data_IF_859628236973
#
_entry.id   IF_859628236973
#
_cell.length_a   1.000
_cell.length_b   1.000
_cell.length_c   1.000
_cell.angle_alpha   90.00
_cell.angle_beta   90.00
_cell.angle_gamma   90.00
#
_symmetry.space_group_name_H-M   'P 1'
#
loop_
_entity.id
_entity.type
_entity.pdbx_description
1 polymer ?
#
# COMPACT_ATOMS: atom_id res chain seq x y z
N UNK A 1 -68.15 -24.01 -72.53
CA UNK A 1 -66.67 -23.49 -72.17
C UNK A 1 -66.58 -22.01 -72.11
N UNK A 2 -66.99 -21.30 -71.17
CA UNK A 2 -67.76 -20.15 -71.12
C UNK A 2 -67.69 -19.40 -69.67
N UNK A 3 -67.88 -20.42 -68.35
CA UNK A 3 -66.85 -20.22 -66.90
C UNK A 3 -65.92 -19.88 -66.60
N UNK A 4 -65.11 -20.13 -67.57
CA UNK A 4 -63.83 -20.14 -66.78
C UNK A 4 -62.86 -18.62 -67.21
N UNK A 5 -63.37 -17.85 -67.84
CA UNK A 5 -62.87 -16.45 -67.88
C UNK A 5 -63.21 -15.61 -67.56
N UNK A 6 -64.43 -15.80 -66.96
CA UNK A 6 -65.03 -14.45 -65.83
C UNK A 6 -64.37 -14.38 -64.48
N UNK A 7 -63.93 -15.49 -64.05
CA UNK A 7 -63.25 -15.66 -62.91
C UNK A 7 -61.87 -15.45 -62.16
N UNK A 8 -61.27 -15.20 -63.82
CA UNK A 8 -59.43 -14.85 -64.03
C UNK A 8 -59.78 -13.34 -63.81
N UNK A 9 -60.94 -12.80 -64.49
CA UNK A 9 -60.46 -10.85 -64.32
C UNK A 9 -61.10 -10.37 -63.30
N UNK A 10 -62.22 -11.39 -62.41
CA UNK A 10 -62.86 -11.00 -60.99
C UNK A 10 -61.69 -11.04 -60.35
N UNK A 11 -60.70 -11.62 -60.07
CA UNK A 11 -59.61 -12.65 -59.44
C UNK A 11 -58.61 -10.94 -59.49
N UNK A 12 -58.46 -10.79 -60.94
CA UNK A 12 -57.44 -9.99 -61.59
C UNK A 12 -57.90 -8.21 -60.82
N UNK A 13 -59.02 -8.15 -60.85
CA UNK A 13 -59.67 -6.45 -60.31
C UNK A 13 -59.96 -6.11 -58.88
N UNK A 14 -59.89 -7.70 -58.25
CA UNK A 14 -59.66 -7.56 -56.78
C UNK A 14 -58.27 -7.25 -56.26
N UNK A 15 -57.21 -8.05 -56.56
CA UNK A 15 -56.31 -8.09 -56.52
C UNK A 15 -55.48 -6.55 -56.99
N UNK A 16 -55.99 -5.93 -57.99
CA UNK A 16 -55.40 -4.58 -58.34
C UNK A 16 -55.63 -3.34 -56.99
N UNK A 17 -57.16 -3.63 -56.46
CA UNK A 17 -57.71 -2.75 -56.24
C UNK A 17 -57.62 -3.09 -54.72
N UNK A 18 -56.69 -4.34 -54.14
CA UNK A 18 -56.34 -4.66 -53.03
C UNK A 18 -55.34 -3.67 -52.94
N UNK A 19 -54.32 -3.50 -54.20
CA UNK A 19 -52.80 -3.51 -54.18
C UNK A 19 -53.13 -1.77 -54.25
N UNK A 20 -54.05 -0.92 -54.37
CA UNK A 20 -53.63 0.59 -54.67
C UNK A 20 -54.35 0.86 -53.20
N UNK A 21 -54.93 0.34 -52.24
CA UNK A 21 -55.16 0.37 -50.75
C UNK A 21 -54.17 0.20 -50.19
N UNK A 22 -53.24 -0.48 -50.68
CA UNK A 22 -51.77 -0.56 -49.35
C UNK A 22 -50.70 0.26 -49.64
N UNK A 23 -51.18 1.68 -50.92
CA UNK A 23 -50.16 2.06 -51.25
C UNK A 23 -50.46 3.28 -51.40
N UNK A 24 -52.24 3.65 -50.37
CA UNK A 24 -52.19 4.70 -49.76
C UNK A 24 -52.33 5.27 -48.50
N UNK A 25 -51.63 3.98 -47.86
CA UNK A 25 -51.75 3.61 -46.70
C UNK A 25 -50.32 4.98 -45.90
N UNK A 26 -49.42 4.83 -47.04
CA UNK A 26 -48.09 5.23 -46.47
C UNK A 26 -48.03 7.08 -47.02
N UNK A 27 -49.20 7.20 -47.44
CA UNK A 27 -49.28 9.40 -47.41
C UNK A 27 -49.42 10.21 -46.33
N UNK A 28 -49.80 9.34 -45.26
CA UNK A 28 -50.10 9.69 -44.33
C UNK A 28 -49.02 9.53 -42.80
N UNK A 29 -47.89 8.87 -43.07
CA UNK A 29 -46.92 8.37 -41.86
C UNK A 29 -45.72 9.50 -42.32
N UNK A 30 -45.61 10.24 -43.18
CA UNK A 30 -44.75 11.26 -43.03
C UNK A 30 -45.21 12.87 -43.05
N UNK A 31 -46.38 12.84 -42.57
CA UNK A 31 -47.03 13.98 -42.23
C UNK A 31 -46.90 14.35 -40.77
N UNK A 32 -45.69 13.94 -40.14
CA UNK A 32 -45.48 14.45 -39.06
C UNK A 32 -45.20 16.31 -38.95
N UNK A 33 -46.60 16.67 -38.49
CA UNK A 33 -46.41 18.25 -38.76
C UNK A 33 -45.67 18.31 -37.31
N UNK A 34 -44.10 18.84 -37.28
CA UNK A 34 -43.94 19.31 -35.80
C UNK A 34 -44.67 20.62 -35.19
N UNK A 35 -45.45 19.71 -33.94
CA UNK A 35 -45.99 20.40 -32.50
C UNK A 35 -45.13 21.47 -32.53
N UNK A 36 -45.00 23.01 -33.05
CA UNK A 36 -44.11 23.80 -32.80
C UNK A 36 -44.44 23.88 -31.20
N UNK A 37 -45.26 23.47 -30.13
CA UNK A 37 -45.82 23.51 -29.13
C UNK A 37 -44.22 22.64 -28.08
N UNK A 38 -43.91 22.15 -29.46
CA UNK A 38 -42.47 21.24 -28.55
C UNK A 38 -41.06 21.50 -28.72
N UNK A 39 -40.90 22.84 -28.64
CA UNK A 39 -39.80 23.63 -28.95
C UNK A 39 -38.56 23.38 -27.66
N UNK A 40 -38.44 22.17 -28.14
CA UNK A 40 -37.54 21.47 -26.62
C UNK A 40 -36.12 20.62 -27.29
N UNK A 41 -35.29 21.20 -26.61
CA UNK A 41 -33.78 20.64 -26.98
C UNK A 41 -33.20 19.54 -26.78
N UNK A 42 -32.68 18.81 -27.71
CA UNK A 42 -32.13 17.12 -27.38
C UNK A 42 -31.02 17.49 -26.79
N UNK A 43 -31.09 16.04 -25.95
CA UNK A 43 -30.24 16.48 -24.71
C UNK A 43 -29.05 15.70 -25.34
N UNK A 44 -27.62 16.29 -24.92
CA UNK A 44 -26.34 15.68 -24.81
C UNK A 44 -26.24 14.00 -24.68
N UNK A 45 -25.56 13.59 -25.56
CA UNK A 45 -24.65 12.11 -25.35
C UNK A 45 -23.45 12.17 -24.88
N UNK A 46 -23.08 10.86 -24.36
CA UNK A 46 -21.36 10.08 -23.59
C UNK A 46 -21.38 11.77 -22.74
N UNK A 47 -22.48 11.90 -21.93
CA UNK A 47 -21.51 12.09 -20.85
C UNK A 47 -20.45 11.43 -19.91
N UNK A 48 -19.01 12.25 -19.88
CA UNK A 48 -18.34 11.25 -19.02
C UNK A 48 -17.65 12.81 -18.20
N UNK A 49 -16.90 12.11 -16.85
CA UNK A 49 -16.32 12.75 -15.54
C UNK A 49 -15.00 12.23 -15.49
N UNK A 50 -13.65 13.14 -15.67
CA UNK A 50 -12.52 12.56 -14.90
C UNK A 50 -12.26 13.51 -13.91
N UNK A 51 -12.18 13.13 -12.59
CA UNK A 51 -12.34 13.94 -11.60
C UNK A 51 -10.16 13.99 -10.80
N UNK A 52 -10.34 15.44 -10.31
CA UNK A 52 -9.27 15.38 -10.00
C UNK A 52 -8.94 16.07 -8.52
N UNK A 53 -8.32 16.65 -7.78
CA UNK A 53 -8.64 16.85 -6.57
C UNK A 53 -9.89 17.52 -6.03
N UNK A 54 -10.16 18.84 -6.21
CA UNK A 54 -10.84 19.80 -5.83
C UNK A 54 -11.52 20.12 -7.28
N UNK A 55 -11.33 20.07 -8.48
CA UNK A 55 -11.58 19.96 -9.86
C UNK A 55 -12.11 18.36 -10.44
N UNK A 56 -13.44 18.91 -11.44
CA UNK A 56 -13.37 17.58 -12.18
C UNK A 56 -13.61 18.55 -13.83
N UNK A 57 -12.86 17.52 -14.97
CA UNK A 57 -13.06 17.86 -16.09
C UNK A 57 -14.29 17.12 -16.97
N UNK A 58 -15.73 17.63 -17.01
CA UNK A 58 -17.10 16.84 -17.30
C UNK A 58 -16.67 17.54 -18.81
N UNK A 59 -16.93 16.08 -19.83
CA UNK A 59 -16.90 15.94 -21.41
C UNK A 59 -18.23 15.16 -21.61
N UNK A 60 -19.05 15.81 -22.69
CA UNK A 60 -19.87 15.60 -23.75
C UNK A 60 -20.18 16.35 -24.79
N UNK A 61 -21.14 14.98 -26.02
CA UNK A 61 -21.22 16.15 -27.34
C UNK A 61 -22.81 17.16 -27.24
N UNK A 62 -21.35 17.73 -27.63
CA UNK A 62 -22.30 19.09 -28.31
C UNK A 62 -23.62 18.89 -28.42
N UNK A 63 -24.62 19.58 -28.64
CA UNK A 63 -26.12 19.67 -29.19
C UNK A 63 -26.45 20.85 -30.25
N UNK A 64 -26.98 20.24 -31.48
CA UNK A 64 -27.13 21.81 -32.04
C UNK A 64 -28.09 22.61 -31.79
N UNK A 65 -28.49 23.52 -31.99
CA UNK A 65 -29.41 24.66 -31.52
C UNK A 65 -29.46 25.21 -29.82
N UNK A 66 -28.43 24.85 -29.24
CA UNK A 66 -28.01 25.01 -28.01
C UNK A 66 -27.41 26.40 -27.46
N UNK A 67 -27.68 27.23 -26.99
CA UNK A 67 -26.93 28.65 -26.25
C UNK A 67 -25.54 28.20 -25.38
N UNK A 68 -26.46 27.23 -24.32
CA UNK A 68 -25.28 27.11 -23.37
C UNK A 68 -26.31 26.26 -22.57
N UNK A 69 -24.83 25.03 -22.03
CA UNK A 69 -24.91 24.03 -20.94
C UNK A 69 -25.31 24.13 -19.47
N UNK A 70 -26.12 23.62 -18.23
CA UNK A 70 -26.17 23.62 -17.13
C UNK A 70 -25.90 22.94 -16.55
N UNK A 71 -24.84 22.61 -15.92
CA UNK A 71 -24.40 21.29 -14.89
C UNK A 71 -24.45 21.03 -13.32
N UNK A 72 -25.72 20.50 -13.26
CA UNK A 72 -25.70 20.50 -11.96
C UNK A 72 -25.15 19.24 -11.01
N UNK A 73 -24.25 19.25 -9.39
CA UNK A 73 -23.34 18.43 -8.51
C UNK A 73 -24.08 18.62 -7.60
N UNK A 74 -24.24 17.39 -6.98
CA UNK A 74 -24.57 17.35 -5.73
C UNK A 74 -23.88 16.13 -4.82
N UNK A 75 -23.58 15.93 -3.52
CA UNK A 75 -23.30 14.86 -2.69
C UNK A 75 -24.44 13.75 -2.52
N UNK A 76 -25.54 14.04 -2.99
CA UNK A 76 -26.95 13.30 -2.96
C UNK A 76 -27.27 12.86 -4.10
N UNK A 77 -28.23 11.53 -4.67
CA UNK A 77 -28.06 11.43 -5.70
C UNK A 77 -29.85 12.44 -6.45
N UNK A 78 -29.24 12.45 -7.60
CA UNK A 78 -29.82 13.23 -8.25
C UNK A 78 -31.29 12.66 -9.10
N UNK A 79 -32.39 13.00 -8.29
CA UNK A 79 -33.53 12.48 -8.30
C UNK A 79 -34.52 13.58 -8.93
N UNK A 80 -34.38 14.77 -8.49
CA UNK A 80 -35.80 15.57 -8.99
C UNK A 80 -35.57 16.49 -10.12
N UNK A 81 -36.53 16.92 -10.65
CA UNK A 81 -36.54 17.72 -11.87
C UNK A 81 -36.62 18.90 -12.04
N UNK A 82 -36.39 19.64 -10.66
CA UNK A 82 -35.81 20.39 -10.70
C UNK A 82 -34.60 20.77 -9.80
N UNK A 83 -33.73 21.66 -9.80
CA UNK A 83 -32.56 21.44 -8.54
C UNK A 83 -32.59 20.90 -7.55
N UNK A 84 -31.42 20.16 -7.06
CA UNK A 84 -32.09 19.58 -5.75
C UNK A 84 -31.22 20.07 -4.69
N UNK A 85 -31.73 20.42 -3.42
CA UNK A 85 -31.11 21.40 -2.58
C UNK A 85 -30.20 20.76 -1.74
N UNK A 86 -28.84 21.52 -1.76
CA UNK A 86 -27.95 21.38 -1.61
C UNK A 86 -26.93 21.42 -3.03
N UNK A 87 -27.15 21.20 -4.48
CA UNK A 87 -26.88 21.61 -5.06
C UNK A 87 -25.61 22.53 -5.62
N UNK A 88 -24.79 22.12 -6.16
CA UNK A 88 -23.78 23.51 -6.56
C UNK A 88 -24.32 23.14 -8.62
N UNK A 89 -24.73 24.59 -8.48
CA UNK A 89 -24.86 24.80 -9.83
C UNK A 89 -23.93 25.60 -11.27
N UNK A 90 -23.48 24.76 -12.09
CA UNK A 90 -22.54 25.93 -12.93
C UNK A 90 -23.24 26.31 -14.18
N UNK A 91 -22.85 26.85 -15.09
CA UNK A 91 -23.73 27.48 -16.30
C UNK A 91 -24.91 28.52 -15.72
N UNK A 92 -25.12 28.90 -14.49
CA UNK A 92 -26.57 29.76 -14.65
C UNK A 92 -26.21 31.01 -15.54
N UNK A 93 -25.06 31.48 -15.15
CA UNK A 93 -24.75 32.53 -15.68
C UNK A 93 -24.48 32.84 -17.34
N UNK A 94 -24.83 31.20 -18.10
CA UNK A 94 -24.86 31.01 -19.45
C UNK A 94 -23.14 31.08 -20.21
N UNK A 95 -22.48 30.72 -19.49
CA UNK A 95 -21.08 31.03 -19.44
C UNK A 95 -20.22 29.44 -20.22
N UNK A 96 -21.17 28.28 -19.69
CA UNK A 96 -20.25 27.21 -20.65
C UNK A 96 -21.38 27.14 -21.86
N UNK A 97 -20.60 27.29 -22.72
CA UNK A 97 -20.98 26.94 -24.27
C UNK A 97 -20.94 26.05 -25.17
N UNK A 98 -19.61 25.12 -24.87
CA UNK A 98 -19.20 24.07 -25.21
C UNK A 98 -18.12 22.84 -24.45
N UNK A 99 -18.41 21.84 -25.00
CA UNK A 99 -17.81 20.56 -24.18
C UNK A 99 -16.05 21.00 -24.54
N UNK A 100 -15.11 20.47 -23.47
CA UNK A 100 -15.51 20.26 -22.50
C UNK A 100 -15.07 21.28 -21.15
N UNK A 101 -15.90 21.37 -19.96
CA UNK A 101 -15.67 22.12 -19.23
C UNK A 101 -15.20 21.61 -17.65
N UNK A 102 -14.46 22.39 -17.10
CA UNK A 102 -13.83 22.52 -15.74
C UNK A 102 -14.72 22.88 -14.70
N UNK A 103 -15.25 21.84 -13.97
CA UNK A 103 -16.17 22.13 -12.58
C UNK A 103 -15.04 22.23 -11.43
N UNK A 104 -14.96 23.35 -10.72
CA UNK A 104 -13.94 23.80 -9.54
C UNK A 104 -14.83 24.27 -8.64
N UNK A 105 -13.87 23.70 -7.20
CA UNK A 105 -14.51 24.09 -5.56
C UNK A 105 -15.48 22.69 -5.22
N UNK A 106 -14.75 21.42 -6.19
CA UNK A 106 -15.55 20.11 -4.97
C UNK A 106 -14.17 20.05 -3.78
N UNK A 107 -15.07 19.38 -3.18
CA UNK A 107 -14.18 18.98 -2.17
C UNK A 107 -13.48 17.45 -2.25
N UNK A 108 -12.12 17.07 -2.21
CA UNK A 108 -11.20 16.36 -2.13
C UNK A 108 -11.84 14.96 -1.14
N UNK A 109 -11.45 13.74 -2.04
CA UNK A 109 -11.98 12.59 -1.67
C UNK A 109 -13.39 12.27 -1.28
N UNK A 110 -14.54 13.10 -1.98
CA UNK A 110 -15.96 13.48 -1.71
C UNK A 110 -16.57 12.15 -3.69
N UNK A 111 -17.32 11.71 -3.12
CA UNK A 111 -18.39 11.35 -3.73
C UNK A 111 -19.51 12.33 -4.49
N UNK A 112 -19.54 12.52 -5.84
CA UNK A 112 -20.38 13.23 -6.56
C UNK A 112 -21.54 12.84 -7.33
N UNK A 113 -22.71 12.93 -7.14
CA UNK A 113 -23.67 12.43 -8.56
C UNK A 113 -23.45 14.18 -9.61
N UNK A 114 -23.62 13.77 -10.58
CA UNK A 114 -23.59 15.01 -12.00
C UNK A 114 -25.31 14.82 -12.67
N UNK A 115 -25.28 15.72 -13.33
CA UNK A 115 -25.98 15.70 -14.32
C UNK A 115 -26.10 17.01 -15.57
N UNK A 116 -26.14 17.01 -16.36
CA UNK A 116 -26.24 17.85 -17.27
C UNK A 116 -27.73 18.61 -18.23
N UNK A 117 -27.58 19.48 -18.63
CA UNK A 117 -28.84 19.86 -19.60
C UNK A 117 -28.14 21.17 -20.45
N UNK A 118 -28.93 20.68 -21.64
CA UNK A 118 -28.98 21.90 -23.00
C UNK A 118 -30.03 23.01 -22.56
N UNK A 119 -29.29 24.23 -23.10
CA UNK A 119 -29.96 25.60 -22.35
C UNK A 119 -30.35 26.29 -23.73
N UNK A 120 -31.21 27.21 -23.95
CA UNK A 120 -31.36 28.22 -25.41
C UNK A 120 -32.30 29.08 -24.45
N UNK A 121 -32.14 30.41 -24.99
CA UNK A 121 -32.87 31.52 -25.23
C UNK A 121 -34.59 31.24 -25.85
N UNK A 122 -34.46 30.52 -26.58
CA UNK A 122 -35.68 30.51 -27.48
C UNK A 122 -36.60 28.96 -27.45
N UNK A 123 -35.95 28.01 -26.48
CA UNK A 123 -36.48 26.81 -26.56
C UNK A 123 -36.96 26.29 -25.21
N UNK A 124 -37.43 25.35 -25.12
CA UNK A 124 -37.39 24.63 -23.95
C UNK A 124 -36.05 23.59 -23.51
N UNK A 125 -35.40 24.18 -22.05
CA UNK A 125 -34.49 22.70 -21.81
C UNK A 125 -34.53 21.88 -22.22
N UNK A 126 -33.76 20.74 -22.83
CA UNK A 126 -33.52 19.04 -22.24
C UNK A 126 -33.95 18.66 -21.35
N UNK A 127 -34.03 17.45 -21.33
CA UNK A 127 -34.33 16.64 -19.96
C UNK A 127 -32.60 16.59 -19.86
N UNK A 128 -32.66 16.26 -18.24
CA UNK A 128 -31.23 15.97 -17.63
C UNK A 128 -30.53 14.69 -18.54
N UNK A 129 -29.26 14.68 -18.55
CA UNK A 129 -28.55 13.81 -19.08
C UNK A 129 -27.58 13.09 -17.57
N UNK A 130 -27.45 11.99 -17.77
CA UNK A 130 -26.56 11.56 -16.38
C UNK A 130 -25.77 10.82 -17.01
N UNK A 131 -24.22 10.87 -16.22
CA UNK A 131 -23.11 9.53 -16.90
C UNK A 131 -24.01 8.34 -16.80
N UNK A 132 -22.78 7.17 -17.26
CA UNK A 132 -23.45 5.64 -17.44
C UNK A 132 -22.78 5.93 -15.89
N UNK A 133 -21.65 5.80 -15.19
CA UNK A 133 -21.97 5.76 -13.83
C UNK A 133 -22.47 6.80 -13.26
N UNK A 134 -23.67 6.68 -12.61
CA UNK A 134 -24.22 8.01 -12.09
C UNK A 134 -23.43 8.60 -10.87
N UNK A 135 -22.61 8.33 -10.46
CA UNK A 135 -21.49 9.00 -9.49
C UNK A 135 -20.19 8.29 -9.84
N UNK A 136 -19.52 10.49 -9.76
CA UNK A 136 -17.46 10.38 -9.25
C UNK A 136 -17.35 10.43 -7.73
N UNK A 137 -16.02 10.04 -7.67
CA UNK A 137 -15.26 10.74 -6.71
C UNK A 137 -13.42 10.99 -7.33
N UNK A 138 -13.82 12.46 -6.24
CA UNK A 138 -12.43 13.35 -6.57
C UNK A 138 -11.47 12.41 -5.98
N UNK A 139 -10.01 12.56 -6.12
CA UNK A 139 -9.09 12.10 -6.06
C UNK A 139 -8.75 12.78 -4.50
N UNK A 140 -7.97 11.91 -3.74
CA UNK A 140 -7.61 12.44 -2.56
C UNK A 140 -6.64 12.91 -2.76
N UNK A 141 -6.55 14.26 -1.34
CA UNK A 141 -5.84 15.23 -1.54
C UNK A 141 -3.97 14.40 -0.90
N UNK A 142 -2.76 14.88 -1.42
CA UNK A 142 -1.57 14.50 -0.54
C UNK A 142 -0.84 15.40 0.14
N UNK A 143 -1.00 15.78 1.45
CA UNK A 143 -0.32 16.53 2.19
C UNK A 143 0.92 15.96 2.72
N UNK A 144 0.82 15.09 2.79
CA UNK A 144 2.31 14.43 3.83
C UNK A 144 3.16 14.19 2.38
N UNK A 145 4.60 15.07 2.87
CA UNK A 145 5.83 15.03 1.87
C UNK A 145 6.37 14.33 1.80
N UNK A 146 6.96 13.95 2.45
CA UNK A 146 7.86 13.00 3.54
C UNK A 146 7.79 12.34 4.79
N UNK A 147 8.19 10.82 4.81
CA UNK A 147 7.95 10.67 6.19
C UNK A 147 10.36 9.87 5.85
N UNK A 148 10.99 10.08 7.33
CA UNK A 148 12.03 10.08 6.98
C UNK A 148 13.05 9.64 8.23
N UNK A 149 13.95 10.19 8.41
CA UNK A 149 14.87 9.32 9.81
C UNK A 149 14.31 7.97 10.69
N UNK A 150 13.59 6.79 9.69
CA UNK A 150 13.60 6.08 10.30
C UNK A 150 14.28 4.83 11.22
N UNK A 151 13.62 4.96 12.17
CA UNK A 151 14.12 3.87 12.86
C UNK A 151 13.84 2.71 13.56
N UNK A 152 13.97 1.62 14.04
CA UNK A 152 13.43 0.58 14.54
C UNK A 152 11.64 0.95 15.79
N UNK A 153 12.08 2.87 16.28
CA UNK A 153 11.14 2.97 17.29
C UNK A 153 10.50 4.34 16.86
N UNK A 154 11.50 4.67 15.82
CA UNK A 154 10.65 6.60 15.66
C UNK A 154 10.70 6.89 14.21
N UNK A 155 9.78 7.43 13.36
CA UNK A 155 10.29 8.02 11.78
C UNK A 155 9.57 9.85 12.11
N UNK A 156 10.40 10.65 11.34
CA UNK A 156 10.00 11.59 11.48
C UNK A 156 8.50 12.05 10.17
N UNK A 157 8.02 12.56 10.63
CA UNK A 157 6.97 12.86 8.98
C UNK A 157 6.42 14.10 9.52
N UNK A 158 6.54 14.53 8.03
CA UNK A 158 6.99 16.14 7.20
C UNK A 158 5.66 16.80 6.56
N UNK A 159 4.36 17.60 6.46
CA UNK A 159 3.68 17.66 5.62
C UNK A 159 3.33 19.19 5.50
N UNK A 160 2.56 19.74 4.37
CA UNK A 160 2.48 20.86 3.92
C UNK A 160 2.14 22.10 5.16
N UNK A 161 2.72 22.82 5.41
CA UNK A 161 2.28 23.54 6.83
C UNK A 161 0.68 24.62 6.37
N UNK A 162 0.71 24.72 7.44
CA UNK A 162 -0.71 25.61 7.91
C UNK A 162 -1.69 25.44 7.14
N UNK A 163 -2.12 23.95 7.11
CA UNK A 163 -3.36 23.49 6.36
C UNK A 163 -4.44 22.91 7.58
N UNK A 164 -5.43 23.14 6.80
CA UNK A 164 -6.91 22.17 7.26
C UNK A 164 -6.65 21.02 7.77
N UNK A 165 -6.18 20.64 8.52
CA UNK A 165 -6.08 19.56 9.13
C UNK A 165 -6.26 19.17 11.24
N UNK A 166 -6.67 17.79 11.92
CA UNK A 166 -7.08 18.09 12.74
C UNK A 166 -5.83 16.99 13.94
N UNK A 167 -5.73 15.87 12.90
CA UNK A 167 -5.06 14.20 13.65
C UNK A 167 -5.10 13.01 12.51
N UNK A 168 -3.71 12.52 12.79
CA UNK A 168 -2.97 11.48 11.56
C UNK A 168 -3.91 10.06 12.83
N UNK A 169 -3.88 9.14 11.49
CA UNK A 169 -4.52 7.64 12.22
C UNK A 169 -2.88 6.85 11.86
N UNK A 170 -2.35 6.02 12.42
CA UNK A 170 -1.50 5.76 12.47
C UNK A 170 -1.74 4.34 12.36
N UNK A 171 -1.65 3.38 11.26
CA UNK A 171 -2.27 1.87 11.64
C UNK A 171 -1.25 1.09 11.41
N UNK A 172 -1.10 0.26 12.34
CA UNK A 172 0.06 -0.88 12.46
C UNK A 172 -0.36 -1.81 11.06
N UNK A 173 0.07 -2.16 10.46
CA UNK A 173 -0.74 -3.26 9.01
C UNK A 173 -0.43 -4.49 9.43
N UNK A 174 -0.17 -4.95 10.25
CA UNK A 174 0.17 -6.54 10.96
C UNK A 174 -0.80 -6.63 12.33
N UNK A 175 -1.23 -5.91 12.94
CA UNK A 175 -2.52 -6.08 13.89
C UNK A 175 -3.17 -5.01 13.58
N UNK A 176 -3.61 -4.29 12.50
CA UNK A 176 -4.55 -3.54 12.51
C UNK A 176 -4.79 -2.58 13.79
N UNK A 177 -4.01 -2.35 14.37
CA UNK A 177 -4.25 -1.35 16.06
C UNK A 177 -4.30 0.17 14.97
N UNK A 178 -4.72 0.74 15.42
CA UNK A 178 -4.75 2.35 15.05
C UNK A 178 -4.71 3.17 16.33
N UNK A 179 -4.02 3.96 15.96
CA UNK A 179 -3.47 5.07 17.35
C UNK A 179 -3.64 6.38 16.30
N UNK A 180 -4.87 7.08 17.13
CA UNK A 180 -4.96 8.54 16.98
C UNK A 180 -3.68 9.62 17.68
N UNK A 181 -3.31 10.72 16.83
CA UNK A 181 -2.79 11.20 17.05
C UNK A 181 -3.40 12.96 16.61
N UNK A 182 -3.72 13.38 17.93
CA UNK A 182 -4.17 15.08 17.44
C UNK A 182 -3.01 16.14 17.23
N UNK A 183 -3.17 16.89 16.13
CA UNK A 183 -2.19 17.89 15.31
C UNK A 183 -2.36 19.21 16.45
N UNK A 184 -1.67 19.00 16.77
CA UNK A 184 -1.26 20.93 17.67
C UNK A 184 -1.65 22.04 16.45
N UNK A 185 -1.58 23.30 16.69
CA UNK A 185 -1.74 25.13 15.86
C UNK A 185 -0.13 24.72 15.91
N UNK A 186 0.48 24.18 16.89
CA UNK A 186 2.25 24.34 16.60
C UNK A 186 3.10 23.29 15.61
N UNK A 187 2.80 21.89 15.88
CA UNK A 187 2.79 21.14 14.60
C UNK A 187 2.29 21.64 13.41
N UNK A 188 1.43 22.15 13.18
CA UNK A 188 0.60 22.31 11.65
C UNK A 188 1.51 23.54 11.21
N UNK A 189 1.84 24.56 12.16
CA UNK A 189 2.62 25.89 12.23
C UNK A 189 4.15 25.33 11.23
N UNK A 190 4.91 24.06 11.99
CA UNK A 190 5.70 23.11 11.80
C UNK A 190 6.06 22.70 10.40
N UNK A 191 5.11 21.62 10.33
CA UNK A 191 4.64 21.07 9.17
C UNK A 191 5.51 19.66 9.37
N UNK A 192 5.98 19.78 10.66
CA UNK A 192 6.49 18.36 11.19
C UNK A 192 6.49 17.65 12.40
N UNK A 193 6.81 16.68 12.68
CA UNK A 193 6.57 15.56 14.00
C UNK A 193 6.97 14.16 14.07
N UNK A 194 7.94 13.95 14.90
CA UNK A 194 8.15 13.07 14.85
C UNK A 194 7.45 11.57 15.60
N UNK A 195 7.15 10.47 15.17
CA UNK A 195 6.76 9.51 15.47
C UNK A 195 7.80 8.83 16.86
N UNK A 196 7.00 8.25 17.74
CA UNK A 196 7.63 7.40 18.97
C UNK A 196 7.33 6.46 19.00
N UNK A 197 7.27 5.37 19.96
CA UNK A 197 7.44 4.17 20.23
C UNK A 197 6.37 3.21 18.79
N UNK A 198 7.16 3.30 18.15
CA UNK A 198 6.84 2.04 17.08
C UNK A 198 7.46 0.73 17.32
N UNK A 199 6.94 0.13 16.52
CA UNK A 199 6.89 -1.74 17.14
C UNK A 199 8.42 -1.74 15.79
N UNK A 200 9.15 -2.06 16.26
CA UNK A 200 10.25 -2.69 15.24
C UNK A 200 9.70 -3.52 13.87
N UNK A 201 10.50 -3.57 12.80
CA UNK A 201 10.59 -3.82 11.05
C UNK A 201 9.15 -4.03 10.76
N UNK A 202 7.95 -3.13 11.60
CA UNK A 202 6.48 -3.09 11.36
C UNK A 202 6.15 -2.41 10.37
N UNK A 203 5.17 -2.60 9.01
CA UNK A 203 4.65 -1.91 8.39
C UNK A 203 3.55 -0.63 8.96
N UNK A 204 3.99 0.36 8.74
CA UNK A 204 2.73 1.33 8.82
C UNK A 204 1.97 2.18 7.93
N UNK A 205 0.86 2.51 8.46
CA UNK A 205 0.08 3.38 7.21
C UNK A 205 -0.22 5.05 8.00
N UNK A 206 -0.02 5.89 7.62
CA UNK A 206 0.11 6.96 8.40
C UNK A 206 -0.92 7.84 7.52
N UNK A 207 -2.35 8.30 8.04
CA UNK A 207 -2.81 9.62 6.88
C UNK A 207 -3.35 10.45 8.16
N UNK A 208 -3.26 11.48 7.40
CA UNK A 208 -3.59 12.96 7.66
C UNK A 208 -4.91 13.48 7.69
N UNK A 209 -5.92 13.84 8.38
CA UNK A 209 -7.47 13.70 8.22
C UNK A 209 -7.60 15.65 8.78
N UNK A 210 -8.74 15.96 8.40
CA UNK A 210 -9.29 17.16 8.63
C UNK A 210 -10.96 16.72 9.53
N UNK A 211 -11.10 16.95 10.25
CA UNK A 211 -12.56 16.66 10.57
C UNK A 211 -13.93 17.44 10.68
N UNK A 212 -14.54 17.84 9.89
CA UNK A 212 -15.65 18.56 9.76
C UNK A 212 -16.31 17.66 9.88
N UNK A 213 -17.94 18.84 10.43
CA UNK A 213 -19.32 18.38 11.00
C UNK A 213 -19.17 16.71 11.91
N UNK A 214 -18.57 16.37 12.36
CA UNK A 214 -17.84 15.12 13.10
C UNK A 214 -17.45 13.51 12.01
N UNK A 215 -17.39 14.76 10.48
CA UNK A 215 -16.61 13.13 9.53
C UNK A 215 -15.04 13.86 9.34
N UNK A 216 -14.18 12.57 9.20
CA UNK A 216 -13.12 12.45 9.42
C UNK A 216 -12.78 12.76 7.52
N UNK A 217 -12.45 13.87 6.98
CA UNK A 217 -11.95 13.81 5.83
C UNK A 217 -10.28 13.59 5.36
N UNK A 218 -10.11 12.23 4.88
CA UNK A 218 -8.85 11.89 4.58
C UNK A 218 -7.82 13.49 3.09
N UNK A 219 -6.65 13.94 4.32
CA UNK A 219 -6.24 14.79 3.53
C UNK A 219 -4.47 14.09 2.87
N UNK A 220 -4.42 12.85 2.63
CA UNK A 220 -3.25 12.40 2.86
C UNK A 220 -2.73 11.17 3.36
N UNK A 221 -2.15 10.11 2.57
CA UNK A 221 -1.45 8.90 3.25
C UNK A 221 -0.29 8.57 2.98
N UNK A 222 0.46 7.99 3.74
CA UNK A 222 1.30 7.00 3.37
C UNK A 222 1.78 5.99 4.03
N UNK A 223 2.70 5.26 3.19
CA UNK A 223 3.08 3.79 4.32
C UNK A 223 4.42 3.87 4.24
N UNK A 224 5.35 3.30 5.32
CA UNK A 224 6.76 3.15 5.53
C UNK A 224 6.88 2.19 6.75
N UNK A 225 8.25 1.51 6.46
CA UNK A 225 8.34 -0.02 7.72
C UNK A 225 9.75 0.88 8.67
N UNK A 226 9.24 0.51 9.60
CA UNK A 226 10.26 0.65 10.93
C UNK A 226 11.70 -0.61 10.38
N UNK A 227 13.01 0.35 10.69
CA UNK A 227 13.95 -0.35 10.86
C UNK A 227 14.24 -1.19 11.83
N UNK A 228 15.05 -2.48 11.94
CA UNK A 228 15.57 -3.13 13.12
C UNK A 228 15.76 -2.37 14.44
N UNK A 229 16.23 -2.67 15.87
CA UNK A 229 16.16 -2.19 16.58
C UNK A 229 17.39 -2.84 17.46
N UNK A 230 18.84 -2.57 16.93
CA UNK A 230 20.05 -3.05 16.96
C UNK A 230 20.25 -2.62 18.42
N UNK A 231 21.24 -2.79 18.96
CA UNK A 231 22.09 -2.19 19.86
C UNK A 231 22.64 -0.93 19.63
N UNK A 232 22.68 -0.12 20.74
CA UNK A 232 23.59 1.25 20.38
C UNK A 232 24.58 1.18 20.30
N UNK A 233 25.26 1.57 19.54
CA UNK A 233 26.98 1.57 18.94
C UNK A 233 27.17 0.40 18.56
N UNK A 234 26.37 -0.32 17.81
CA UNK A 234 26.99 -1.48 16.60
C UNK A 234 26.76 -0.91 15.77
N UNK A 235 27.48 -1.96 14.88
CA UNK A 235 27.50 -1.80 13.38
C UNK A 235 26.42 -3.08 12.24
N UNK A 236 25.31 -2.72 11.91
CA UNK A 236 24.74 -3.59 11.11
C UNK A 236 25.28 -3.99 9.86
N UNK A 237 25.28 -5.22 9.45
CA UNK A 237 26.25 -5.74 8.38
C UNK A 237 25.05 -6.97 8.14
N UNK A 238 24.33 -6.65 6.43
CA UNK A 238 23.33 -7.67 6.36
C UNK A 238 24.06 -8.55 5.84
N UNK A 239 23.79 -9.89 5.58
CA UNK A 239 24.02 -11.41 4.93
C UNK A 239 23.32 -11.55 3.96
N UNK A 240 23.62 -11.94 2.72
CA UNK A 240 22.98 -12.69 1.69
C UNK A 240 23.18 -13.82 1.68
N UNK A 241 22.37 -14.68 0.77
CA UNK A 241 22.70 -16.22 0.90
C UNK A 241 24.43 -16.02 -0.29
N UNK A 242 24.93 -15.20 -0.64
CA UNK A 242 26.13 -15.34 -1.52
C UNK A 242 27.00 -15.37 -0.90
N UNK A 243 26.69 -14.47 0.17
CA UNK A 243 28.24 -14.22 1.15
C UNK A 243 28.90 -15.44 1.87
N UNK A 244 30.17 -15.29 2.53
CA UNK A 244 30.97 -15.82 2.88
C UNK A 244 31.25 -15.06 4.10
N UNK A 245 30.76 -16.01 5.11
CA UNK A 245 30.18 -14.81 6.54
C UNK A 245 31.83 -14.68 7.19
N UNK A 246 33.00 -15.62 6.57
CA UNK A 246 34.25 -15.38 7.15
C UNK A 246 35.16 -14.20 6.11
N UNK A 247 34.54 -13.95 5.38
CA UNK A 247 35.23 -13.28 4.42
C UNK A 247 34.45 -12.05 4.63
N UNK A 248 33.08 -11.51 5.24
CA UNK A 248 32.33 -10.55 5.76
C UNK A 248 32.80 -10.18 6.93
N UNK A 249 33.16 -11.00 7.88
CA UNK A 249 33.35 -10.81 8.84
C UNK A 249 35.00 -10.53 9.31
N UNK A 250 35.94 -10.74 8.07
CA UNK A 250 37.43 -10.28 8.53
C UNK A 250 37.58 -9.08 8.18
N UNK A 251 36.52 -8.48 7.62
CA UNK A 251 36.47 -6.66 7.30
C UNK A 251 36.19 -5.93 8.39
N UNK A 252 35.51 -6.56 9.30
CA UNK A 252 34.70 -5.94 10.34
C UNK A 252 35.44 -5.49 11.92
N UNK A 253 35.46 -4.73 12.46
CA UNK A 253 35.94 -4.58 13.67
C UNK A 253 34.83 -3.66 14.71
N UNK A 254 35.55 -3.64 16.18
CA UNK A 254 34.73 -3.46 17.04
C UNK A 254 33.02 -3.72 17.73
N UNK A 255 32.05 -3.55 17.29
CA UNK A 255 30.16 -4.02 18.02
C UNK A 255 29.97 -3.83 16.62
N UNK A 256 29.57 -5.20 15.90
CA UNK A 256 29.00 -5.88 15.23
C UNK A 256 27.65 -6.60 14.97
N UNK A 257 26.82 -6.11 14.77
CA UNK A 257 25.79 -7.18 13.90
C UNK A 257 25.75 -7.88 12.78
N UNK A 258 25.54 -9.13 12.94
CA UNK A 258 25.92 -9.72 11.65
C UNK A 258 24.20 -10.45 11.71
N UNK A 259 23.53 -10.01 10.51
CA UNK A 259 22.04 -9.74 10.34
C UNK A 259 21.69 -10.71 9.50
N UNK A 260 20.96 -11.91 9.90
CA UNK A 260 20.69 -13.07 8.75
C UNK A 260 19.19 -12.74 8.62
N UNK A 261 18.98 -12.50 7.42
CA UNK A 261 17.73 -12.59 6.84
C UNK A 261 16.66 -13.21 6.96
N UNK A 262 15.56 -12.46 6.99
CA UNK A 262 14.30 -13.02 6.88
C UNK A 262 13.69 -14.23 6.01
N UNK A 263 13.62 -13.27 4.57
CA UNK A 263 13.34 -14.20 3.58
C UNK A 263 14.09 -15.06 3.06
N UNK A 264 15.48 -15.72 3.60
CA UNK A 264 16.30 -16.01 2.55
C UNK A 264 17.27 -16.92 3.90
N UNK A 265 17.62 -18.15 3.79
CA UNK A 265 17.65 -19.41 4.48
C UNK A 265 19.16 -19.20 4.06
N UNK A 266 20.38 -18.95 5.42
CA UNK A 266 21.41 -18.70 5.05
C UNK A 266 22.20 -20.05 5.54
N UNK A 267 23.04 -20.75 4.64
CA UNK A 267 24.33 -21.96 4.89
C UNK A 267 25.35 -21.42 5.54
N UNK A 268 25.73 -21.60 6.40
CA UNK A 268 27.24 -21.56 6.72
C UNK A 268 28.19 -23.02 6.55
N UNK A 269 28.68 -23.40 5.14
CA UNK A 269 29.11 -24.89 4.81
C UNK A 269 31.06 -25.03 5.64
N UNK A 270 31.30 -24.01 6.23
CA UNK A 270 32.20 -23.80 7.39
C UNK A 270 32.28 -23.34 8.08
N UNK A 271 33.35 -23.39 8.88
CA UNK A 271 33.31 -23.01 10.61
C UNK A 271 33.19 -21.16 10.37
N UNK A 272 31.93 -20.45 11.34
CA UNK A 272 32.39 -19.61 11.11
C UNK A 272 33.18 -18.93 12.29
N UNK A 273 34.32 -18.06 11.84
CA UNK A 273 35.40 -17.48 12.61
C UNK A 273 35.24 -15.89 12.67
N UNK A 274 34.63 -15.73 14.28
CA UNK A 274 34.41 -14.33 14.56
C UNK A 274 36.13 -13.39 14.97
N UNK A 275 36.90 -12.44 13.79
CA UNK A 275 37.68 -12.43 14.05
C UNK A 275 38.32 -11.28 15.49
N UNK A 276 39.33 -11.30 15.92
CA UNK A 276 39.88 -10.70 17.13
C UNK A 276 39.71 -9.13 17.17
N UNK A 277 39.62 -8.56 16.07
CA UNK A 277 39.01 -7.01 15.98
C UNK A 277 37.75 -6.90 15.85
N UNK A 278 37.16 -7.73 15.53
CA UNK A 278 35.40 -7.78 16.65
C UNK A 278 34.97 -7.59 17.78
N UNK A 279 35.27 -6.64 18.59
CA UNK A 279 34.94 -7.22 20.12
C UNK A 279 33.88 -7.32 20.60
N UNK A 280 32.37 -6.68 20.13
CA UNK A 280 31.39 -7.90 20.39
C UNK A 280 31.25 -8.19 19.01
N UNK A 281 29.68 -9.24 19.30
CA UNK A 281 28.91 -9.69 17.47
C UNK A 281 27.30 -9.75 18.18
N UNK A 282 26.75 -9.60 17.59
CA UNK A 282 25.24 -10.25 17.60
C UNK A 282 25.09 -10.90 16.51
N UNK A 283 24.77 -12.14 16.47
CA UNK A 283 24.05 -13.12 15.17
C UNK A 283 22.50 -12.53 15.45
N UNK A 284 22.09 -11.95 14.69
CA UNK A 284 20.44 -11.37 14.68
C UNK A 284 19.93 -11.91 13.24
N UNK A 285 18.75 -12.73 13.56
CA UNK A 285 17.55 -12.93 12.83
C UNK A 285 16.65 -11.91 12.61
N UNK A 286 16.76 -11.09 11.11
CA UNK A 286 15.94 -10.15 10.99
C UNK A 286 14.32 -10.45 11.21
N UNK A 287 13.58 -9.71 11.64
CA UNK A 287 12.19 -9.78 12.33
C UNK A 287 11.37 -9.29 10.93
N UNK A 288 10.46 -9.94 10.34
CA UNK A 288 9.39 -9.71 9.47
C UNK A 288 8.60 -10.67 8.78
N UNK A 289 8.15 -11.63 9.59
CA UNK A 289 7.26 -12.82 9.59
C UNK A 289 6.82 -13.80 10.76
N UNK A 290 6.16 -14.83 10.53
CA UNK A 290 5.96 -15.41 11.68
C UNK A 290 6.62 -16.45 12.16
N UNK A 291 7.68 -16.77 11.23
CA UNK A 291 8.93 -17.29 11.60
C UNK A 291 10.43 -17.06 12.05
N UNK A 292 10.91 -17.50 12.78
CA UNK A 292 12.66 -16.80 13.04
C UNK A 292 13.60 -17.04 11.17
N UNK A 293 14.17 -16.15 11.41
CA UNK A 293 15.20 -16.14 10.45
C UNK A 293 16.11 -17.43 10.21
N UNK A 294 16.34 -18.38 9.33
CA UNK A 294 16.98 -19.50 9.54
C UNK A 294 18.30 -19.39 8.68
N UNK A 295 19.12 -20.04 9.76
CA UNK A 295 20.36 -20.02 9.68
C UNK A 295 20.82 -21.63 9.64
N UNK A 296 21.67 -22.34 8.41
CA UNK A 296 22.55 -23.54 9.45
C UNK A 296 24.12 -22.88 9.01
N UNK A 297 24.43 -23.91 10.34
CA UNK A 297 25.93 -23.58 10.70
C UNK A 297 26.41 -25.06 10.89
N UNK A 298 27.81 -24.86 10.96
CA UNK A 298 28.50 -26.58 11.54
C UNK A 298 28.98 -26.22 12.47
N UNK A 299 29.67 -24.96 12.86
CA UNK A 299 30.41 -24.32 14.47
C UNK A 299 30.60 -22.94 14.14
N UNK A 300 30.24 -22.37 15.00
CA UNK A 300 30.97 -20.98 15.27
C UNK A 300 32.25 -20.68 16.48
N UNK A 301 33.04 -20.31 16.17
CA UNK A 301 34.36 -20.05 17.73
C UNK A 301 34.11 -18.18 17.10
N UNK A 302 35.20 -17.85 18.18
CA UNK A 302 35.84 -16.68 18.09
C UNK A 302 37.28 -16.39 18.64
N UNK A 303 37.86 -15.50 18.05
CA UNK A 303 39.61 -15.16 18.30
C UNK A 303 39.52 -13.88 19.17
N UNK A 304 40.26 -14.00 20.43
CA UNK A 304 40.59 -12.67 21.18
C UNK A 304 39.54 -12.87 22.35
N UNK A 305 39.73 -11.51 22.80
CA UNK A 305 38.80 -10.73 23.88
C UNK A 305 37.57 -10.47 23.04
N UNK A 306 36.27 -10.64 23.87
CA UNK A 306 34.96 -10.64 23.10
C UNK A 306 33.84 -10.06 24.52
N UNK A 307 33.38 -8.58 24.30
CA UNK A 307 32.45 -8.41 25.46
C UNK A 307 31.46 -8.83 25.45
N UNK A 308 30.25 -9.02 24.25
CA UNK A 308 29.32 -9.75 24.22
C UNK A 308 29.64 -10.59 22.62
N UNK A 309 29.02 -11.92 23.29
CA UNK A 309 28.50 -13.13 21.76
C UNK A 309 27.04 -13.05 21.67
N UNK A 310 26.30 -12.73 21.34
CA UNK A 310 24.84 -12.93 21.24
C UNK A 310 24.01 -13.67 19.87
N UNK A 311 23.14 -14.70 19.95
CA UNK A 311 22.64 -15.08 19.38
C UNK A 311 21.18 -14.38 19.55
N UNK A 312 20.49 -14.00 18.60
CA UNK A 312 18.75 -13.56 18.53
C UNK A 312 17.93 -13.65 17.52
N UNK A 313 16.87 -13.98 18.07
CA UNK A 313 15.56 -14.15 17.13
C UNK A 313 16.14 -15.14 15.90
N UNK A 314 16.82 -16.12 15.88
CA UNK A 314 17.53 -17.43 15.25
C UNK A 314 16.82 -18.73 15.10
N UNK A 315 16.85 -19.25 14.49
CA UNK A 315 15.54 -20.96 13.60
C UNK A 315 17.24 -21.19 13.15
N UNK A 316 18.24 -22.25 14.10
CA UNK A 316 19.59 -22.41 13.91
C UNK A 316 19.33 -24.12 13.52
N UNK A 317 20.02 -24.52 12.22
CA UNK A 317 20.15 -26.01 12.35
C UNK A 317 21.94 -26.37 12.58
N UNK A 318 22.24 -26.63 13.23
CA UNK A 318 23.87 -27.13 13.57
C UNK A 318 24.15 -28.27 13.37
N UNK A 319 23.20 -29.07 11.84
CA UNK A 319 24.40 -30.35 11.44
C UNK A 319 24.48 -31.39 11.90
N UNK A 320 24.63 -31.28 13.21
CA UNK A 320 24.95 -32.74 14.23
C UNK A 320 26.09 -32.37 14.62
N UNK A 321 26.99 -30.92 14.47
CA UNK A 321 27.84 -30.45 15.14
C UNK A 321 27.80 -29.93 15.98
N UNK A 322 29.11 -29.40 16.74
CA UNK A 322 28.95 -28.48 17.96
C UNK A 322 28.56 -26.99 17.41
N UNK A 323 27.32 -26.05 17.83
CA UNK A 323 26.92 -25.33 17.89
C UNK A 323 27.82 -23.72 17.86
N UNK A 324 28.78 -23.56 19.39
CA UNK A 324 29.22 -22.78 19.98
C UNK A 324 30.41 -23.52 20.10
N UNK A 325 31.69 -23.83 19.38
CA UNK A 325 32.75 -24.69 19.28
C UNK A 325 33.68 -23.85 19.61
N UNK A 326 34.71 -23.75 20.81
CA UNK A 326 36.14 -22.98 20.84
C UNK A 326 37.06 -24.30 21.16
N UNK A 327 36.98 -24.33 19.77
CA UNK A 327 38.33 -25.51 19.84
C UNK A 327 39.18 -24.88 18.15
N UNK A 328 40.29 -25.29 18.17
CA UNK A 328 40.99 -25.07 17.20
C UNK A 328 40.44 -25.68 15.85
N UNK A 329 40.07 -25.16 14.85
CA UNK A 329 39.56 -25.54 13.47
C UNK A 329 40.49 -26.78 12.88
N UNK A 330 40.09 -27.79 11.56
CA UNK A 330 40.71 -28.27 11.24
C UNK A 330 42.06 -27.58 9.87
N UNK A 331 41.43 -26.18 10.08
CA UNK A 331 42.13 -25.13 8.83
C UNK A 331 42.97 -24.37 9.65
N UNK A 332 43.13 -24.35 11.05
CA UNK A 332 43.80 -23.41 11.93
C UNK A 332 44.99 -23.21 12.14
N UNK A 333 46.14 -22.97 12.19
CA UNK A 333 47.80 -23.48 12.05
C UNK A 333 47.78 -23.21 13.31
N UNK A 334 46.67 -21.95 14.03
CA UNK A 334 47.53 -21.69 15.36
C UNK A 334 46.38 -22.68 16.46
N UNK A 335 47.04 -22.45 18.08
CA UNK A 335 45.75 -22.55 18.93
C UNK A 335 44.76 -21.32 19.61
N UNK A 336 43.83 -21.62 19.68
CA UNK A 336 42.85 -20.27 19.95
C UNK A 336 43.41 -20.03 21.36
N UNK A 337 43.26 -18.59 21.51
CA UNK A 337 43.01 -17.77 22.56
C UNK A 337 41.38 -17.35 22.55
N UNK A 338 40.89 -17.22 23.89
CA UNK A 338 39.49 -16.57 23.92
C UNK A 338 39.07 -16.36 25.32
N UNK A 339 38.41 -14.77 25.60
CA UNK A 339 37.98 -14.65 26.38
C UNK A 339 36.76 -14.05 26.53
N UNK A 340 35.53 -14.80 26.35
CA UNK A 340 34.31 -14.05 26.50
C UNK A 340 33.52 -14.02 27.66
N UNK A 341 33.44 -12.52 27.88
CA UNK A 341 32.87 -11.61 28.93
C UNK A 341 31.19 -12.14 29.12
N UNK A 342 30.45 -12.29 27.88
CA UNK A 342 29.11 -12.77 28.12
C UNK A 342 28.93 -12.96 26.67
N UNK A 343 27.99 -14.75 26.97
CA UNK A 343 27.62 -15.24 26.11
C UNK A 343 26.32 -15.48 26.11
N UNK A 344 25.40 -15.02 25.41
CA UNK A 344 24.02 -14.90 24.97
C UNK A 344 23.00 -15.85 24.27
N UNK A 345 22.16 -16.24 24.41
CA UNK A 345 21.39 -17.05 23.61
C UNK A 345 19.80 -17.26 23.08
N UNK A 346 19.50 -16.03 22.83
CA UNK A 346 17.87 -15.14 23.04
C UNK A 346 17.09 -15.34 22.03
N UNK A 347 15.79 -15.89 21.96
CA UNK A 347 14.53 -16.22 21.67
C UNK A 347 15.26 -16.85 20.26
N UNK A 348 15.86 -17.97 20.12
CA UNK A 348 16.49 -18.84 19.15
C UNK A 348 15.77 -20.21 18.94
N UNK A 349 15.94 -20.77 18.43
CA UNK A 349 15.38 -22.25 18.09
C UNK A 349 16.88 -23.29 17.76
N UNK A 350 17.25 -23.81 18.44
CA UNK A 350 18.48 -24.32 18.14
C UNK A 350 18.24 -25.83 17.94
N UNK A 351 18.27 -26.56 16.92
CA UNK A 351 18.50 -27.74 16.13
C UNK A 351 19.73 -28.70 16.25
N UNK A 352 19.23 -29.85 15.83
CA UNK A 352 20.45 -30.84 15.73
C UNK A 352 22.12 -30.78 16.05
N UNK A 353 22.08 -30.20 17.57
CA UNK A 353 23.58 -29.94 17.98
C UNK A 353 23.97 -31.35 18.53
N UNK A 354 25.63 -31.06 18.39
CA UNK A 354 26.00 -31.84 19.40
C UNK A 354 26.07 -31.44 20.56
N UNK A 355 26.50 -30.03 20.64
CA UNK A 355 26.27 -29.85 22.31
C UNK A 355 26.43 -28.35 21.70
N UNK A 356 25.41 -27.16 22.61
CA UNK A 356 25.17 -26.05 22.38
C UNK A 356 26.64 -25.11 22.53
N UNK A 357 27.43 -25.63 23.78
CA UNK A 357 29.05 -25.17 24.08
C UNK A 357 29.74 -26.07 24.04
N UNK A 358 31.20 -25.79 23.46
CA UNK A 358 31.66 -26.62 23.90
C UNK A 358 33.06 -25.87 23.80
N UNK A 359 34.04 -26.37 24.64
CA UNK A 359 35.53 -26.28 25.02
C UNK A 359 36.35 -27.06 25.13
N UNK A 360 37.32 -27.14 24.42
CA UNK A 360 38.74 -28.75 24.44
C UNK A 360 39.54 -27.95 24.89
N UNK A 361 39.47 -28.56 25.95
CA UNK A 361 40.84 -29.22 26.87
C UNK A 361 42.14 -28.60 26.27
N UNK A 362 42.92 -28.18 26.95
CA UNK A 362 44.73 -27.11 26.68
C UNK A 362 44.47 -26.24 25.58
N UNK A 363 43.10 -25.59 25.59
CA UNK A 363 43.22 -24.45 24.90
C UNK A 363 42.72 -23.35 25.78
N UNK A 364 43.33 -21.81 26.01
CA UNK A 364 43.15 -20.80 26.95
C UNK A 364 42.09 -20.21 26.43
N UNK A 365 40.80 -20.44 26.98
CA UNK A 365 38.79 -20.02 27.09
C UNK A 365 39.09 -20.22 28.03
N UNK A 366 38.09 -18.91 28.48
CA UNK A 366 37.18 -18.33 29.43
C UNK A 366 35.75 -17.71 28.90
N UNK A 367 34.85 -18.23 29.67
CA UNK A 367 33.63 -17.33 29.62
C UNK A 367 33.28 -17.09 30.70
N UNK A 368 33.16 -16.03 30.75
CA UNK A 368 32.87 -15.73 32.44
C UNK A 368 31.39 -15.72 32.64
N UNK A 369 30.23 -15.34 31.83
CA UNK A 369 28.74 -15.88 31.75
C UNK A 369 28.14 -16.40 30.58
N UNK A 370 27.34 -17.17 30.95
CA UNK A 370 26.49 -17.61 29.73
C UNK A 370 24.91 -17.76 30.17
N UNK A 371 24.07 -17.15 29.31
CA UNK A 371 22.43 -17.30 29.56
C UNK A 371 21.93 -17.71 28.02
N UNK A 372 20.87 -18.25 28.71
CA UNK A 372 19.97 -19.01 27.56
C UNK A 372 19.10 -18.62 28.08
N UNK A 373 17.95 -17.55 27.16
CA UNK A 373 16.47 -17.44 27.90
C UNK A 373 15.65 -17.34 26.16
N UNK A 374 14.59 -17.66 26.94
CA UNK A 374 13.35 -17.75 25.61
C UNK A 374 13.44 -18.55 24.43
N UNK A 375 14.25 -19.66 24.65
CA UNK A 375 15.02 -20.03 23.42
C UNK A 375 14.56 -21.76 23.60
N UNK A 376 14.41 -22.40 22.62
CA UNK A 376 14.09 -23.99 22.54
C UNK A 376 15.39 -24.49 21.66
N UNK A 377 15.85 -25.70 22.65
CA UNK A 377 16.92 -26.17 22.41
C UNK A 377 16.17 -28.02 21.95
N UNK A 378 16.13 -28.35 20.48
CA UNK A 378 16.40 -29.45 20.27
C UNK A 378 17.27 -30.19 19.67
N UNK A 379 17.36 -31.50 20.00
CA UNK A 379 18.13 -32.64 19.65
C UNK A 379 19.26 -32.62 19.98
N UNK A 380 19.85 -31.97 20.86
CA UNK A 380 21.05 -32.25 21.58
C UNK A 380 21.90 -33.26 22.05
N UNK A 381 22.50 -33.89 21.24
CA UNK A 381 22.48 -35.43 21.62
C UNK A 381 24.04 -35.73 22.16
N UNK A 382 25.01 -34.87 22.15
CA UNK A 382 25.93 -34.96 23.72
C UNK A 382 25.38 -33.77 24.91
N UNK A 383 26.43 -33.52 25.42
CA UNK A 383 26.13 -33.08 26.87
C UNK A 383 25.71 -31.41 26.26
N UNK A 384 25.06 -30.68 27.07
CA UNK A 384 24.66 -29.19 27.10
C UNK A 384 26.12 -28.26 26.94
N UNK A 385 26.63 -28.43 27.42
CA UNK A 385 27.99 -27.98 27.76
C UNK A 385 29.41 -28.75 27.64
N UNK A 386 30.18 -28.81 26.95
CA UNK A 386 31.10 -30.01 26.66
C UNK A 386 32.66 -29.31 26.63
N UNK A 387 33.26 -29.86 28.14
CA UNK A 387 34.55 -28.89 27.89
C UNK A 387 35.60 -30.31 28.78
#
# INVERSE_FOLDING_TARGET
MNFIKSTKYTVLSGLFIALTVLLSSCEKANDWETDSAYNRLFRSTKLAVSPSINDAEVIWNNTINTDYYIIEVNTSELTAENYQEGSVIFGEDKSIKSSPYTIEGLDANTSYYIRIRSCSETASPSKWVYPENTSFKTKTEQLIEEISTITGSTAIITWKKNQSVTHFLLTNTETSAVTNIPISAEMNAEGSYQLTDLAASTTYTIGIYNTVNGEDILRGEKSFQTTENFPDGYTPVYLTAADDPNEVLAAQSGNVVLVVPHSTAITFSKTVIVPEAVTSIVFWGASGGAEQATMTTKTILTLGNKDVVRFYNLNVDAQGDYFFNLQKGADMTDDISTNINTLLIESCTISNSKSLVRAKEGISIQINKVSVSKSIINGCSGDMFAY
#
